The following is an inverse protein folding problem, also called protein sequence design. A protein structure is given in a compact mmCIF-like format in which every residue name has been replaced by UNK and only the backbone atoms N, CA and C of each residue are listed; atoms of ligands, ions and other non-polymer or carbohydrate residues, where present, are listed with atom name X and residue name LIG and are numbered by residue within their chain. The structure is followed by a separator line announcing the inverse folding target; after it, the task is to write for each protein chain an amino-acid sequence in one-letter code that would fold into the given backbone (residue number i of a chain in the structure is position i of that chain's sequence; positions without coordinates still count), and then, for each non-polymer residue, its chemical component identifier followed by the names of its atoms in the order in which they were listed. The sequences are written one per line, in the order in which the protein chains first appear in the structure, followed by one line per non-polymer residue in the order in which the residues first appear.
data_IF_736415577228
#
_entry.id   IF_736415577228
#
_cell.length_a   1.000
_cell.length_b   1.000
_cell.length_c   1.000
_cell.angle_alpha   90.00
_cell.angle_beta   90.00
_cell.angle_gamma   90.00
#
_symmetry.space_group_name_H-M   'P 1'
#
loop_
_entity.id
_entity.type
_entity.pdbx_description
1 polymer ?
#
# COMPACT_ATOMS: atom_id res chain seq x y z
N UNK A 1 -22.42 15.95 -22.41
CA UNK A 1 -21.27 15.62 -22.77
C UNK A 1 -20.67 15.15 -21.44
N UNK A 2 -21.17 14.79 -20.79
CA UNK A 2 -20.30 13.98 -19.59
C UNK A 2 -18.24 13.88 -19.71
N UNK A 3 -17.84 14.83 -19.16
CA UNK A 3 -16.32 14.35 -19.12
C UNK A 3 -16.49 13.77 -17.98
N UNK A 4 -15.85 12.44 -18.21
CA UNK A 4 -15.72 11.02 -17.24
C UNK A 4 -13.92 11.48 -16.75
N UNK A 5 -14.05 12.18 -15.67
CA UNK A 5 -13.39 12.51 -14.84
C UNK A 5 -12.11 10.87 -14.89
N UNK A 6 -11.26 11.07 -15.21
CA UNK A 6 -10.44 9.50 -15.39
C UNK A 6 -9.61 9.41 -13.97
N UNK A 7 -10.26 8.28 -13.29
CA UNK A 7 -9.36 8.42 -11.77
C UNK A 7 -7.75 7.92 -12.75
N UNK A 8 -6.95 8.16 -12.81
CA UNK A 8 -5.48 7.97 -12.84
C UNK A 8 -4.52 7.69 -12.29
N UNK A 9 -3.95 6.76 -11.96
CA UNK A 9 -3.08 6.41 -10.55
C UNK A 9 -1.91 6.80 -11.61
N UNK A 10 -1.10 7.61 -10.43
CA UNK A 10 0.66 7.95 -10.71
C UNK A 10 1.25 7.27 -9.63
N UNK A 11 1.87 6.15 -10.56
CA UNK A 11 3.53 5.85 -9.79
C UNK A 11 4.74 6.44 -9.62
N UNK A 12 5.50 6.57 -8.70
CA UNK A 12 6.78 7.27 -8.93
C UNK A 12 7.76 6.28 -8.16
N UNK A 13 8.85 6.19 -9.14
CA UNK A 13 9.47 4.92 -9.18
C UNK A 13 11.20 5.92 -8.71
N UNK A 14 12.26 6.03 -7.86
CA UNK A 14 12.89 6.71 -7.11
C UNK A 14 14.18 5.91 -6.94
N UNK A 15 15.28 6.39 -8.15
CA UNK A 15 16.52 5.41 -7.76
C UNK A 15 17.62 6.43 -6.29
N UNK A 16 17.67 5.83 -5.81
CA UNK A 16 18.51 6.03 -4.02
C UNK A 16 19.70 5.97 -4.40
N UNK A 17 20.74 6.66 -4.03
CA UNK A 17 22.13 7.01 -4.02
C UNK A 17 22.00 5.82 -2.43
N UNK A 18 23.15 4.96 -2.74
CA UNK A 18 23.62 3.87 -1.89
C UNK A 18 24.20 4.27 -0.37
N UNK A 19 24.77 5.62 -0.52
CA UNK A 19 25.56 6.23 0.83
C UNK A 19 24.37 7.40 1.68
N UNK A 20 23.49 7.99 0.53
CA UNK A 20 22.69 8.99 1.22
C UNK A 20 21.66 8.68 1.56
N UNK A 21 20.98 7.89 0.61
CA UNK A 21 19.56 7.75 0.64
C UNK A 21 19.03 8.80 -0.26
N UNK A 22 19.15 9.73 -0.82
CA UNK A 22 18.84 10.59 -1.40
C UNK A 22 18.23 9.94 -3.11
N UNK A 23 17.18 10.70 -3.18
CA UNK A 23 17.18 10.38 -4.93
C UNK A 23 17.68 10.58 -5.96
N UNK A 24 18.78 9.96 -6.81
CA UNK A 24 19.66 10.19 -7.80
C UNK A 24 18.57 10.89 -9.07
N UNK A 25 17.47 9.50 -9.36
CA UNK A 25 16.43 9.45 -10.48
C UNK A 25 15.39 9.60 -10.01
N UNK A 26 14.39 10.27 -10.46
CA UNK A 26 13.04 9.50 -10.53
C UNK A 26 12.25 9.40 -12.00
N UNK A 27 11.36 8.43 -11.63
CA UNK A 27 10.55 8.36 -12.94
C UNK A 27 9.14 8.43 -12.50
N UNK A 28 8.01 9.01 -13.67
CA UNK A 28 6.46 9.10 -13.35
C UNK A 28 5.91 8.20 -13.75
N UNK A 29 4.96 7.55 -13.74
CA UNK A 29 4.35 6.97 -14.83
C UNK A 29 2.56 7.26 -14.64
N UNK A 30 2.01 7.50 -15.55
CA UNK A 30 0.27 7.97 -15.27
C UNK A 30 -0.37 6.65 -15.77
N UNK A 31 -1.32 6.16 -15.40
CA UNK A 31 -2.31 5.36 -15.93
C UNK A 31 -2.00 4.06 -16.51
N UNK A 32 -0.23 3.71 -16.14
CA UNK A 32 -0.02 2.34 -16.73
C UNK A 32 -0.34 1.39 -15.60
N UNK A 33 -0.36 0.44 -16.36
CA UNK A 33 -0.89 -1.16 -15.37
C UNK A 33 0.68 -1.92 -15.16
N UNK A 34 1.64 -1.79 -16.15
CA UNK A 34 2.59 -2.38 -16.08
C UNK A 34 4.04 -1.76 -16.06
N UNK A 35 5.20 -1.81 -15.43
CA UNK A 35 6.29 -1.40 -15.77
C UNK A 35 7.48 -2.11 -15.30
N UNK A 36 8.56 -1.82 -16.59
CA UNK A 36 9.69 -3.38 -16.21
C UNK A 36 10.91 -1.86 -16.03
N UNK A 37 11.84 -2.70 -15.31
CA UNK A 37 13.11 -2.25 -14.63
C UNK A 37 13.96 -3.45 -15.29
N UNK A 38 15.26 -2.43 -15.83
CA UNK A 38 16.06 -3.66 -16.49
C UNK A 38 17.33 -3.02 -17.22
N UNK A 39 18.39 -3.61 -17.82
CA UNK A 39 19.62 -3.05 -18.28
C UNK A 39 19.40 -3.20 -19.82
N UNK A 40 18.50 -3.86 -20.35
CA UNK A 40 18.18 -3.56 -21.83
C UNK A 40 17.11 -2.35 -21.97
N UNK A 41 17.38 -1.72 -22.83
CA UNK A 41 16.48 -0.51 -23.45
C UNK A 41 15.23 -0.79 -23.95
N UNK A 42 15.06 -1.76 -24.15
CA UNK A 42 13.39 -2.43 -23.85
C UNK A 42 12.96 -1.90 -23.10
N UNK A 43 13.16 -2.10 -21.65
CA UNK A 43 12.19 -1.62 -20.40
C UNK A 43 11.89 -0.27 -20.13
N UNK A 44 10.64 0.27 -19.46
CA UNK A 44 10.32 1.55 -19.12
C UNK A 44 11.87 2.22 -18.01
N UNK A 45 12.25 1.29 -17.46
CA UNK A 45 13.50 2.11 -16.86
C UNK A 45 14.68 1.17 -16.72
N UNK A 46 15.60 1.80 -17.82
CA UNK A 46 17.03 1.41 -18.48
C UNK A 46 18.23 1.35 -17.43
N UNK A 47 18.64 0.89 -16.67
CA UNK A 47 20.20 1.04 -15.57
C UNK A 47 21.20 0.32 -16.44
N UNK A 48 22.20 1.35 -16.06
CA UNK A 48 23.61 0.62 -16.81
C UNK A 48 24.64 0.14 -15.31
N UNK A 49 23.94 -1.18 -15.09
CA UNK A 49 24.50 -2.04 -13.88
C UNK A 49 24.81 -3.18 -14.09
N UNK A 50 25.84 -3.58 -13.95
CA UNK A 50 26.58 -5.12 -14.35
C UNK A 50 25.52 -6.15 -13.31
N UNK A 51 24.82 -5.62 -12.12
CA UNK A 51 24.23 -6.42 -11.24
C UNK A 51 22.78 -6.51 -11.78
N UNK A 52 22.20 -5.64 -12.67
CA UNK A 52 21.28 -5.55 -13.13
C UNK A 52 21.27 -6.34 -14.37
N UNK A 53 20.17 -7.71 -14.69
CA UNK A 53 19.79 -8.18 -15.15
C UNK A 53 19.40 -7.42 -16.77
N UNK A 54 19.23 -7.63 -17.81
CA UNK A 54 18.52 -6.98 -18.99
C UNK A 54 16.73 -6.99 -18.81
N UNK A 55 16.30 -8.14 -18.32
CA UNK A 55 14.91 -7.49 -17.59
C UNK A 55 14.65 -8.19 -16.04
N UNK A 56 15.16 -7.12 -15.06
CA UNK A 56 15.29 -7.15 -13.54
C UNK A 56 13.91 -8.09 -12.84
N UNK A 57 13.34 -6.68 -13.28
CA UNK A 57 11.91 -6.28 -12.35
C UNK A 57 10.89 -5.68 -13.27
N UNK A 58 10.12 -6.77 -13.01
CA UNK A 58 8.66 -6.20 -13.34
C UNK A 58 7.66 -5.68 -12.48
N UNK A 59 6.69 -4.46 -12.50
CA UNK A 59 5.78 -4.24 -11.94
C UNK A 59 4.79 -4.09 -12.56
N UNK A 60 3.64 -5.03 -11.86
CA UNK A 60 2.00 -5.10 -12.57
C UNK A 60 1.15 -4.75 -11.40
N UNK A 61 0.24 -4.00 -11.81
CA UNK A 61 -0.77 -3.58 -11.48
C UNK A 61 -1.82 -4.47 -11.70
N UNK A 62 -2.57 -4.75 -10.48
CA UNK A 62 -3.88 -5.83 -10.61
C UNK A 62 -4.85 -4.97 -10.45
N UNK A 63 -6.01 -5.22 -10.38
CA UNK A 63 -7.66 -4.50 -10.23
C UNK A 63 -7.29 -3.44 -8.85
N UNK A 64 -6.58 -4.32 -7.80
CA UNK A 64 -6.49 -3.26 -6.26
C UNK A 64 -5.40 -3.21 -5.58
N UNK A 65 -3.69 -3.69 -5.94
CA UNK A 65 -2.86 -3.53 -5.75
C UNK A 65 -1.27 -3.89 -6.79
N UNK A 66 -0.33 -3.06 -6.24
CA UNK A 66 0.86 -2.83 -7.30
C UNK A 66 1.38 -4.69 -6.92
N UNK A 67 1.72 -4.89 -7.55
CA UNK A 67 3.15 -6.58 -7.61
C UNK A 67 4.38 -6.26 -8.12
N UNK A 68 5.52 -6.70 -7.34
CA UNK A 68 6.80 -6.87 -7.48
C UNK A 68 6.98 -8.13 -8.14
N UNK A 69 7.62 -8.55 -9.22
CA UNK A 69 8.15 -9.43 -9.97
C UNK A 69 9.57 -9.62 -10.12
N UNK A 70 10.21 -10.31 -9.49
CA UNK A 70 11.91 -10.14 -9.41
C UNK A 70 11.77 -11.66 -10.90
N UNK A 71 12.59 -10.94 -11.67
CA UNK A 71 13.15 -11.88 -12.74
C UNK A 71 14.40 -12.18 -13.01
N UNK A 72 15.01 -11.24 -12.63
CA UNK A 72 16.50 -10.84 -12.62
C UNK A 72 17.66 -12.42 -11.94
N UNK A 73 18.77 -12.91 -12.59
CA UNK A 73 19.42 -13.34 -12.44
C UNK A 73 19.65 -13.62 -10.60
N UNK A 74 19.93 -12.10 -10.06
CA UNK A 74 20.61 -12.00 -8.87
C UNK A 74 19.64 -12.04 -7.77
N UNK A 75 17.98 -11.87 -8.35
CA UNK A 75 17.16 -11.48 -7.61
C UNK A 75 16.69 -10.41 -7.02
N UNK A 76 15.46 -10.02 -6.62
CA UNK A 76 15.23 -8.98 -5.80
C UNK A 76 14.83 -8.67 -4.54
N UNK A 77 15.44 -7.81 -3.81
CA UNK A 77 15.12 -7.55 -2.25
C UNK A 77 14.28 -6.68 -1.69
N UNK A 78 13.27 -7.20 -1.17
CA UNK A 78 11.88 -6.04 -0.70
C UNK A 78 12.06 -6.22 0.92
N UNK A 79 12.67 -4.72 1.20
CA UNK A 79 13.05 -4.35 2.80
C UNK A 79 14.06 -5.56 3.66
N UNK A 80 15.30 -5.73 2.28
CA UNK A 80 16.28 -6.66 2.82
C UNK A 80 16.05 -7.64 2.14
N UNK A 81 14.71 -8.30 1.98
CA UNK A 81 14.09 -10.01 2.22
C UNK A 81 14.48 -10.63 0.44
N UNK A 82 15.08 -11.60 0.12
CA UNK A 82 14.76 -11.85 -0.96
C UNK A 82 13.15 -12.30 -1.65
N UNK A 83 13.21 -11.96 -2.93
CA UNK A 83 11.38 -12.30 -3.36
C UNK A 83 11.40 -12.93 -4.05
N UNK A 84 10.70 -13.37 -5.08
CA UNK A 84 9.96 -13.88 -6.37
C UNK A 84 9.08 -13.07 -6.79
N UNK A 85 7.76 -12.63 -5.53
CA UNK A 85 6.61 -12.25 -6.17
C UNK A 85 6.30 -11.57 -4.66
N UNK A 86 5.82 -10.44 -4.54
CA UNK A 86 5.13 -9.61 -3.48
C UNK A 86 4.62 -8.35 -4.15
N UNK A 87 3.61 -8.13 -3.30
CA UNK A 87 2.51 -6.87 -2.66
C UNK A 87 3.75 -5.50 -2.78
N UNK A 88 3.50 -4.55 -3.55
CA UNK A 88 3.96 -3.44 -2.94
C UNK A 88 3.54 -2.34 -2.72
N UNK A 89 3.76 -1.93 -1.15
CA UNK A 89 2.86 -0.82 -0.41
C UNK A 89 3.17 0.33 -0.95
N UNK A 90 2.57 1.76 -0.46
CA UNK A 90 3.51 2.92 -0.33
C UNK A 90 4.81 3.13 0.20
N UNK A 91 5.40 4.07 -0.70
CA UNK A 91 7.37 4.29 0.40
C UNK A 91 7.43 3.02 0.03
N UNK A 92 7.34 1.91 -0.16
CA UNK A 92 8.22 0.45 0.06
C UNK A 92 9.59 0.65 -0.70
N UNK A 93 10.79 -0.12 -0.27
CA UNK A 93 12.08 -0.36 -1.08
C UNK A 93 12.48 -1.40 -1.35
N UNK A 94 12.94 -1.54 -2.46
CA UNK A 94 13.54 -2.74 -3.06
C UNK A 94 14.96 -2.51 -3.68
N UNK A 95 15.48 -3.41 -3.70
CA UNK A 95 17.05 -3.63 -3.91
C UNK A 95 17.23 -4.79 -5.27
N UNK A 96 18.10 -4.29 -6.29
CA UNK A 96 18.14 -5.35 -7.72
C UNK A 96 19.33 -5.71 -7.15
N UNK A 97 19.52 -6.79 -6.94
CA UNK A 97 20.85 -7.83 -6.27
C UNK A 97 20.96 -7.69 -5.06
N UNK A 98 22.51 -8.28 -4.81
CA UNK A 98 22.97 -8.06 -3.25
C UNK A 98 23.74 -6.83 -2.87
N UNK A 99 24.20 -6.08 -4.48
CA UNK A 99 24.79 -5.00 -4.04
C UNK A 99 24.10 -3.76 -5.49
N UNK A 100 23.07 -4.24 -5.62
CA UNK A 100 23.00 -3.13 -6.86
C UNK A 100 21.90 -2.14 -6.41
N UNK A 101 21.44 -1.50 -7.35
CA UNK A 101 20.57 -0.14 -7.35
C UNK A 101 19.13 -0.59 -6.45
N UNK A 102 18.79 0.69 -5.52
CA UNK A 102 18.01 0.63 -4.45
C UNK A 102 17.07 1.76 -4.88
N UNK A 103 15.58 1.36 -5.05
CA UNK A 103 14.45 2.15 -5.53
C UNK A 103 13.42 2.43 -4.38
N UNK A 104 12.91 3.19 -4.23
CA UNK A 104 11.83 3.87 -3.42
C UNK A 104 10.70 4.01 -4.78
N UNK A 105 9.65 2.83 -4.61
CA UNK A 105 8.37 3.20 -5.01
C UNK A 105 7.24 4.15 -3.81
N UNK A 106 6.41 4.81 -5.13
CA UNK A 106 5.64 5.68 -4.83
C UNK A 106 4.16 5.63 -5.44
N UNK A 107 3.40 4.96 -4.67
CA UNK A 107 2.02 5.28 -5.89
C UNK A 107 0.78 6.13 -5.35
N UNK A 108 0.08 7.57 -5.96
CA UNK A 108 -0.82 8.45 -5.53
C UNK A 108 -1.78 7.80 -6.94
N UNK A 109 -2.74 7.03 -6.57
CA UNK A 109 -4.08 7.30 -7.30
C UNK A 109 -5.74 7.58 -5.85
N UNK A 110 -6.08 8.25 -7.12
CA UNK A 110 -7.40 8.10 -6.76
C UNK A 110 -7.78 7.21 -5.79
N UNK A 111 -7.94 7.05 -4.27
CA UNK A 111 -8.25 6.07 -3.23
C UNK A 111 -9.86 4.81 -4.13
N UNK A 112 -9.68 4.14 -4.81
CA UNK A 112 -10.68 3.25 -4.85
C UNK A 112 -11.35 3.04 -3.59
N UNK A 113 -12.25 3.46 -3.11
CA UNK A 113 -13.16 3.42 -2.09
C UNK A 113 -13.99 1.78 -2.56
N UNK A 114 -12.96 1.23 -1.82
CA UNK A 114 -13.76 -0.20 -2.63
C UNK A 114 -15.07 -0.53 -1.45
N UNK A 115 -16.21 -0.11 -1.90
CA UNK A 115 -17.44 -0.69 -1.74
C UNK A 115 -17.20 -2.13 -2.13
N UNK A 116 -17.07 -3.04 -1.19
CA UNK A 116 -16.75 -4.49 -1.20
C UNK A 116 -18.86 -4.85 -1.49
N UNK A 117 -19.18 -5.38 -2.29
CA UNK A 117 -20.56 -5.96 -2.47
C UNK A 117 -19.84 -7.48 -1.66
N UNK A 118 -19.30 -7.43 -0.47
CA UNK A 118 -19.72 -8.97 0.46
C UNK A 118 -21.40 -8.19 0.67
N UNK A 119 -22.77 -9.20 0.28
CA UNK A 119 -23.66 -9.43 1.10
C UNK A 119 -23.23 -9.00 2.83
N UNK A 120 -23.55 -8.17 2.92
CA UNK A 120 -23.75 -7.58 4.74
C UNK A 120 -22.23 -7.13 4.75
N UNK A 121 -21.23 -6.32 4.90
CA UNK A 121 -20.16 -5.76 5.55
C UNK A 121 -20.02 -4.82 5.82
N UNK A 122 -20.13 -4.26 6.81
CA UNK A 122 -20.66 -2.60 7.09
C UNK A 122 -19.29 -1.33 6.56
N UNK A 123 -19.48 -0.42 6.14
CA UNK A 123 -18.72 0.11 5.62
C UNK A 123 -18.29 1.38 6.67
N UNK A 124 -18.00 1.04 7.89
CA UNK A 124 -17.63 2.07 8.85
C UNK A 124 -15.84 2.08 9.55
N UNK A 125 -15.52 0.60 8.62
CA UNK A 125 -14.32 0.30 9.06
C UNK A 125 -13.31 0.48 8.49
N UNK A 126 -13.61 1.59 7.75
CA UNK A 126 -11.70 1.70 6.64
C UNK A 126 -11.42 3.17 6.37
N UNK A 127 -11.93 3.54 8.22
CA UNK A 127 -10.92 5.17 7.95
C UNK A 127 -9.95 4.49 9.22
N UNK A 128 -8.91 3.00 9.29
CA UNK A 128 -8.27 2.90 9.96
C UNK A 128 -7.39 3.05 9.72
N UNK A 129 -6.82 3.29 8.76
CA UNK A 129 -4.76 3.03 8.82
C UNK A 129 -4.46 4.68 8.18
N UNK A 130 -5.16 5.80 8.65
CA UNK A 130 -4.34 7.50 9.04
C UNK A 130 -3.43 6.75 10.56
N UNK A 131 -2.41 6.46 10.48
CA UNK A 131 -1.54 6.43 11.47
C UNK A 131 -1.06 7.79 11.99
N UNK A 132 -1.87 8.83 12.06
CA UNK A 132 -1.16 9.72 12.89
C UNK A 132 -0.84 9.87 14.07
N UNK A 133 0.70 9.79 14.48
CA UNK A 133 1.41 9.75 15.64
C UNK A 133 1.11 10.81 16.25
N UNK A 134 0.22 11.70 16.47
CA UNK A 134 -0.18 13.05 17.32
C UNK A 134 -1.34 12.90 17.61
N UNK A 135 -1.62 11.89 18.15
CA UNK A 135 -2.46 11.98 20.08
C UNK A 135 -2.86 11.08 20.55
N UNK A 136 -2.00 10.68 21.06
CA UNK A 136 -1.78 10.08 22.72
C UNK A 136 -2.59 10.80 23.38
N UNK A 137 -3.29 10.54 24.28
CA UNK A 137 -4.16 11.20 25.31
C UNK A 137 -5.16 12.05 24.90
N UNK A 138 -6.45 11.18 24.65
CA UNK A 138 -7.46 11.45 24.64
C UNK A 138 -8.76 9.97 24.59
N UNK A 139 -8.10 9.38 25.19
CA UNK A 139 -8.78 8.06 25.68
C UNK A 139 -9.87 8.40 26.68
N UNK A 140 -10.64 9.32 26.74
CA UNK A 140 -11.47 9.69 27.74
C UNK A 140 -12.82 10.04 26.84
N UNK A 141 -13.91 9.04 27.37
CA UNK A 141 -15.42 9.41 26.44
C UNK A 141 -15.87 9.12 25.78
N UNK A 142 -16.50 8.27 25.24
CA UNK A 142 -17.87 8.22 24.63
C UNK A 142 -17.71 6.68 24.45
N UNK A 143 -17.66 5.36 25.19
CA UNK A 143 -18.58 4.47 24.86
C UNK A 143 -19.97 4.22 25.16
N UNK A 144 -20.73 4.87 24.42
CA UNK A 144 -22.05 4.46 23.65
C UNK A 144 -23.32 3.87 24.94
N UNK A 145 -23.39 4.96 25.73
CA UNK A 145 -25.07 4.74 26.01
C UNK A 145 -25.43 3.63 24.80
N UNK A 146 -26.03 2.21 25.50
CA UNK A 146 -27.01 2.06 24.16
C UNK A 146 -27.31 0.37 24.75
N UNK A 147 -28.62 0.30 25.62
CA UNK A 147 -29.60 -0.65 25.71
C UNK A 147 -29.23 -2.02 26.59
N UNK A 148 -27.85 -2.02 26.97
CA UNK A 148 -27.45 -3.44 27.93
C UNK A 148 -27.86 -3.02 29.74
N UNK A 149 -27.38 -1.83 29.73
CA UNK A 149 -27.87 -1.06 31.19
C UNK A 149 -29.40 -0.59 32.09
N UNK A 150 -30.22 -0.37 30.84
CA UNK A 150 -31.37 -0.70 30.64
C UNK A 150 -32.55 -2.07 30.87
N UNK A 151 -32.22 -2.92 30.47
CA UNK A 151 -32.58 -4.28 30.89
C UNK A 151 -31.86 -4.68 32.18
N UNK A 152 -30.86 -4.29 32.68
CA UNK A 152 -30.42 -4.54 33.96
C UNK A 152 -30.97 -3.96 35.00
N UNK A 153 -31.50 -2.50 34.76
CA UNK A 153 -32.31 -1.89 35.73
C UNK A 153 -33.70 -2.52 35.98
N UNK A 154 -33.97 -3.08 34.77
CA UNK A 154 -35.34 -3.49 34.61
C UNK A 154 -35.95 -5.00 35.25
N UNK A 155 -34.82 -6.03 35.27
CA UNK A 155 -34.12 -6.88 35.95
C UNK A 155 -34.30 -6.74 37.47
N UNK A 156 -33.33 -5.70 38.07
CA UNK A 156 -33.18 -5.51 39.36
C UNK A 156 -34.67 -4.80 39.86
N UNK A 157 -35.68 -4.36 39.17
CA UNK A 157 -36.62 -3.54 39.44
C UNK A 157 -37.24 -4.58 40.14
N UNK A 158 -38.06 -5.99 38.71
CA UNK A 158 -38.96 -7.03 39.19
C UNK A 158 -38.48 -7.92 40.53
N UNK A 159 -37.49 -8.24 40.84
CA UNK A 159 -36.76 -8.64 41.70
C UNK A 159 -37.33 -8.26 43.15
N UNK A 160 -37.58 -6.67 43.37
CA UNK A 160 -37.59 -6.01 44.56
C UNK A 160 -39.59 -6.15 45.01
N UNK A 161 -40.14 -6.70 44.16
CA UNK A 161 -41.86 -6.05 44.43
C UNK A 161 -42.28 -7.66 44.16
N UNK A 162 -41.57 -8.69 44.18
CA UNK A 162 -42.00 -10.16 44.52
C UNK A 162 -41.56 -10.16 46.10
N UNK A 163 -41.15 -9.83 46.83
CA UNK A 163 -40.97 -10.12 48.17
C UNK A 163 -41.68 -9.25 49.21
#
# INVERSE_FOLDING_TARGET
MSSGNTEITTVTLELLDSSQGTPLQTWTFRGCEEISIGRSDDNDITLSDPQVSRLHVKLTHDERQWTIHSLGRNGTRLNGKLIVEEPLEDAARFQLGGSGPTFRFHVSGPAKTYSATIDNIDLSALDFLTIDERKKSEEVQQIVEGEAFQQLQEQARRLREQS
#
